data_IF_480334318086
#
_entry.id   IF_480334318086
#
_cell.length_a   1.000
_cell.length_b   1.000
_cell.length_c   1.000
_cell.angle_alpha   90.00
_cell.angle_beta   90.00
_cell.angle_gamma   90.00
#
_symmetry.space_group_name_H-M   'P 1'
#
loop_
_entity.id
_entity.type
_entity.pdbx_description
1 polymer ?
#
# COMPACT_ATOMS: atom_id res chain seq x y z
N UNK A 1 7.75 -6.65 -13.13
CA UNK A 1 8.57 -5.05 -13.14
C UNK A 1 7.74 -3.77 -13.59
N UNK A 2 6.95 -2.76 -12.04
CA UNK A 2 6.38 -1.78 -12.70
C UNK A 2 7.52 -0.66 -13.26
N UNK A 3 6.09 0.28 -14.10
CA UNK A 3 6.81 1.27 -14.70
C UNK A 3 6.13 2.41 -14.33
N UNK A 4 6.99 3.31 -14.19
CA UNK A 4 7.01 4.82 -13.92
C UNK A 4 7.33 5.97 -15.14
N UNK A 5 6.40 7.57 -15.15
CA UNK A 5 5.48 7.77 -14.12
C UNK A 5 4.26 6.55 -14.90
N UNK A 6 3.56 6.84 -13.39
CA UNK A 6 2.19 5.62 -13.09
C UNK A 6 1.79 5.16 -12.44
N UNK A 7 1.17 3.95 -12.14
CA UNK A 7 0.54 3.11 -10.90
C UNK A 7 2.07 2.78 -10.43
N UNK A 8 1.87 2.19 -8.85
CA UNK A 8 2.89 1.44 -8.27
C UNK A 8 1.99 0.52 -7.62
N UNK A 9 1.50 -0.44 -8.16
CA UNK A 9 0.51 -1.75 -7.49
C UNK A 9 1.66 -2.17 -5.77
N UNK A 10 1.18 -2.06 -4.32
CA UNK A 10 1.50 -2.26 -3.69
C UNK A 10 2.03 -3.62 -3.28
N UNK A 11 0.87 -4.54 -3.90
CA UNK A 11 0.91 -5.61 -3.29
C UNK A 11 1.91 -6.72 -4.59
N UNK A 12 2.44 -6.15 -5.43
CA UNK A 12 3.55 -6.26 -6.54
C UNK A 12 4.94 -6.24 -6.23
N UNK A 13 4.94 -5.94 -4.91
CA UNK A 13 6.56 -6.15 -4.66
C UNK A 13 7.08 -7.30 -5.06
N UNK A 14 8.97 -7.05 -4.72
CA UNK A 14 9.61 -7.72 -5.49
C UNK A 14 9.84 -8.88 -4.41
N UNK A 15 10.28 -10.35 -5.42
CA UNK A 15 10.60 -11.67 -5.03
C UNK A 15 11.98 -11.58 -4.17
N UNK A 16 11.73 -12.10 -3.10
CA UNK A 16 13.11 -12.62 -2.08
C UNK A 16 13.11 -12.48 -0.82
N UNK A 17 11.75 -12.51 0.04
CA UNK A 17 12.12 -12.56 1.17
C UNK A 17 11.87 -11.82 2.43
N UNK A 18 12.01 -11.97 3.50
CA UNK A 18 11.98 -11.23 4.64
C UNK A 18 13.57 -10.84 4.81
N UNK A 19 14.03 -9.53 5.12
CA UNK A 19 15.04 -8.94 5.25
C UNK A 19 16.03 -8.53 3.80
N UNK A 20 15.24 -9.31 2.67
CA UNK A 20 15.77 -8.97 1.10
C UNK A 20 14.91 -8.19 0.76
N UNK A 21 13.33 -8.41 -0.14
CA UNK A 21 12.09 -7.94 -0.77
C UNK A 21 11.60 -7.17 0.32
N UNK A 22 11.66 -7.48 1.76
CA UNK A 22 10.72 -6.94 2.31
C UNK A 22 11.12 -6.95 3.95
N UNK A 23 10.96 -6.29 4.93
CA UNK A 23 10.74 -6.49 6.47
C UNK A 23 9.20 -6.85 6.70
N UNK A 24 8.45 -7.75 6.85
CA UNK A 24 7.25 -7.59 8.06
C UNK A 24 7.85 -7.93 9.26
N UNK A 25 6.86 -7.38 10.07
CA UNK A 25 6.85 -7.61 11.78
C UNK A 25 6.72 -9.23 12.44
N UNK A 26 5.89 -9.38 11.77
CA UNK A 26 5.84 -11.10 11.67
C UNK A 26 5.94 -11.67 10.26
N UNK A 27 5.78 -13.26 10.37
CA UNK A 27 6.26 -14.30 9.70
C UNK A 27 4.90 -14.46 8.97
N UNK A 28 4.11 -14.41 8.98
CA UNK A 28 2.99 -14.50 8.68
C UNK A 28 1.74 -14.05 7.95
N UNK A 29 1.37 -14.46 6.44
CA UNK A 29 0.48 -12.81 6.26
C UNK A 29 -0.54 -13.59 6.93
N UNK A 30 -1.28 -12.25 7.27
CA UNK A 30 -2.58 -12.37 8.43
C UNK A 30 -3.66 -11.67 7.37
N UNK A 31 -3.63 -11.88 6.02
CA UNK A 31 -4.38 -11.44 5.12
C UNK A 31 -4.70 -13.02 4.61
N UNK A 32 -3.87 -13.05 3.61
CA UNK A 32 -3.87 -14.16 2.06
C UNK A 32 -3.33 -15.55 3.13
N UNK A 33 -4.24 -16.41 3.52
CA UNK A 33 -3.69 -18.04 3.56
C UNK A 33 -4.00 -17.84 5.65
N UNK A 34 -4.26 -16.43 6.00
CA UNK A 34 -4.68 -16.74 7.47
C UNK A 34 -6.06 -16.10 7.24
N UNK A 35 -6.54 -14.84 7.50
CA UNK A 35 -7.60 -13.69 7.34
C UNK A 35 -8.80 -14.63 6.21
N UNK A 36 -8.28 -14.80 5.06
CA UNK A 36 -8.47 -15.66 4.10
C UNK A 36 -7.78 -17.06 3.73
N UNK A 37 -8.04 -18.23 3.96
CA UNK A 37 -7.72 -19.47 3.89
C UNK A 37 -7.64 -20.17 2.52
N UNK A 38 -6.90 -20.43 2.44
CA UNK A 38 -6.48 -21.38 0.93
C UNK A 38 -8.06 -22.04 0.96
N UNK A 39 -8.07 -21.80 -0.55
CA UNK A 39 -9.38 -22.39 -1.20
C UNK A 39 -8.89 -22.70 -2.33
N UNK A 40 -8.10 -22.57 -2.91
CA UNK A 40 -7.67 -22.61 -4.57
C UNK A 40 -7.70 -21.65 -5.08
N UNK A 41 -8.08 -20.65 -5.08
CA UNK A 41 -8.52 -18.51 -5.48
C UNK A 41 -6.96 -18.32 -4.97
N UNK A 42 -7.14 -17.67 -6.65
CA UNK A 42 -5.94 -16.43 -6.33
C UNK A 42 -5.83 -15.20 -5.48
N UNK A 43 -6.89 -14.98 -5.38
CA UNK A 43 -6.92 -13.89 -3.97
C UNK A 43 -6.82 -14.47 -2.96
N UNK A 44 -7.13 -15.85 -2.51
CA UNK A 44 -6.87 -16.33 -0.97
C UNK A 44 -5.54 -16.97 -0.93
N UNK A 45 -5.29 -17.12 -1.89
CA UNK A 45 -3.49 -17.56 -2.03
C UNK A 45 -2.50 -16.71 -2.52
N UNK A 46 -2.96 -15.26 -3.26
CA UNK A 46 -1.75 -14.43 -3.69
C UNK A 46 -0.88 -14.15 -2.36
N UNK A 47 0.64 -14.82 -2.28
CA UNK A 47 1.81 -14.27 -1.91
C UNK A 47 1.62 -14.91 -0.45
N UNK A 48 1.13 -16.14 0.23
CA UNK A 48 0.36 -16.31 1.32
C UNK A 48 1.33 -16.81 1.88
N UNK A 49 2.41 -17.31 1.33
CA UNK A 49 4.03 -18.08 1.84
C UNK A 49 4.84 -17.25 2.23
N UNK A 50 4.58 -15.74 1.90
CA UNK A 50 5.18 -14.64 2.50
C UNK A 50 5.08 -13.90 3.61
N UNK A 51 5.59 -12.83 4.25
CA UNK A 51 5.75 -12.42 5.52
C UNK A 51 4.47 -10.92 4.88
N UNK A 52 4.82 -10.44 3.81
CA UNK A 52 3.88 -9.08 3.97
C UNK A 52 2.33 -9.30 3.68
N UNK A 53 1.73 -8.96 4.65
CA UNK A 53 0.39 -8.98 5.11
C UNK A 53 -0.85 -8.66 3.62
N UNK A 54 -1.40 -9.08 2.74
CA UNK A 54 -1.85 -8.62 1.99
C UNK A 54 -3.19 -9.37 2.04
N UNK A 55 -4.53 -8.62 1.53
CA UNK A 55 -6.41 -8.91 1.31
C UNK A 55 -5.86 -8.50 0.12
N UNK A 56 -7.61 -8.36 0.04
CA UNK A 56 -8.12 -7.89 -1.45
C UNK A 56 -9.92 -7.14 -0.80
N UNK A 57 -10.38 -6.39 -1.41
CA UNK A 57 -11.51 -5.62 -1.17
C UNK A 57 -12.58 -6.66 -1.67
N UNK A 58 -13.63 -6.38 -0.48
CA UNK A 58 -14.56 -7.43 -0.31
C UNK A 58 -16.11 -6.76 -0.92
N UNK A 59 -17.17 -7.54 -0.89
CA UNK A 59 -18.24 -7.07 -0.91
C UNK A 59 -19.31 -7.06 0.22
N UNK A 60 -20.09 -7.48 0.49
CA UNK A 60 -21.08 -7.10 1.45
C UNK A 60 -20.90 -6.25 2.61
N UNK A 61 -20.48 -4.72 2.10
CA UNK A 61 -20.32 -3.34 2.68
C UNK A 61 -18.81 -3.40 3.65
N UNK A 62 -18.08 -4.63 3.08
CA UNK A 62 -17.04 -4.09 4.21
C UNK A 62 -16.16 -3.33 3.31
N UNK A 63 -15.76 -3.46 1.93
CA UNK A 63 -14.88 -2.01 1.16
C UNK A 63 -16.08 -1.57 0.36
N UNK A 64 -16.95 -1.72 0.62
CA UNK A 64 -18.27 -1.09 -0.46
C UNK A 64 -19.01 -0.44 0.56
N UNK A 65 -18.79 0.73 1.23
CA UNK A 65 -19.63 0.82 2.38
C UNK A 65 -19.72 2.88 2.26
N UNK A 66 -20.94 3.15 3.26
CA UNK A 66 -21.21 4.70 2.82
C UNK A 66 -20.20 5.71 3.68
N UNK A 67 -19.31 5.03 4.37
CA UNK A 67 -17.93 5.93 4.97
C UNK A 67 -16.67 5.68 4.01
N UNK A 68 -17.18 5.09 2.78
CA UNK A 68 -15.77 5.24 2.38
C UNK A 68 -15.35 6.73 1.38
N UNK A 69 -14.73 7.20 1.74
CA UNK A 69 -14.58 9.00 1.15
C UNK A 69 -14.17 8.94 -0.14
N UNK A 70 -13.93 7.46 -1.10
CA UNK A 70 -13.68 7.84 -2.75
C UNK A 70 -14.51 6.20 -2.65
N UNK A 71 -14.69 5.59 -4.21
CA UNK A 71 -15.38 4.65 -4.74
C UNK A 71 -14.58 3.50 -5.06
N UNK A 72 -14.89 2.11 -4.35
CA UNK A 72 -13.98 1.07 -4.81
C UNK A 72 -14.21 -0.14 -5.52
N UNK A 73 -13.11 -0.44 -6.48
CA UNK A 73 -13.53 -2.09 -6.62
C UNK A 73 -13.64 -2.37 -5.91
N UNK A 74 -14.08 -3.48 -6.26
CA UNK A 74 -14.41 -4.94 -5.41
C UNK A 74 -13.04 -6.03 -6.30
N UNK A 75 -12.51 -6.92 -5.04
CA UNK A 75 -11.56 -7.93 -5.63
C UNK A 75 -10.53 -7.11 -6.08
N UNK A 76 -9.79 -6.11 -5.34
CA UNK A 76 -8.80 -5.72 -5.61
C UNK A 76 -7.91 -5.91 -4.28
N UNK A 77 -6.34 -6.32 -4.78
CA UNK A 77 -5.26 -7.07 -3.43
C UNK A 77 -4.86 -5.48 -3.12
N UNK A 78 -4.31 -5.22 -1.86
CA UNK A 78 -3.91 -4.37 -0.73
C UNK A 78 -2.49 -5.15 -0.01
N UNK A 79 -1.77 -4.28 0.36
CA UNK A 79 -1.06 -4.48 1.27
C UNK A 79 -1.22 -4.11 2.69
N UNK A 80 -1.91 -4.94 3.76
CA UNK A 80 -2.39 -4.16 5.04
C UNK A 80 -1.69 -4.80 6.03
N UNK A 81 -2.72 -4.26 7.39
CA UNK A 81 -1.97 -4.65 8.54
C UNK A 81 -0.46 -3.90 8.79
N UNK A 82 0.06 -3.44 8.25
CA UNK A 82 1.29 -2.24 8.32
C UNK A 82 1.58 -2.52 9.93
N UNK A 83 2.39 -2.58 10.12
CA UNK A 83 3.20 -1.51 11.36
C UNK A 83 4.46 -0.81 11.13
N UNK A 84 4.00 0.33 12.22
CA UNK A 84 5.87 0.91 11.89
C UNK A 84 6.89 0.29 12.22
N UNK A 85 8.16 0.69 10.82
CA UNK A 85 9.01 -0.17 10.86
C UNK A 85 9.13 -1.32 10.01
N UNK A 86 8.17 -1.48 9.05
CA UNK A 86 8.25 -2.39 7.66
C UNK A 86 8.34 -1.56 6.83
N UNK A 87 9.27 -2.73 5.82
CA UNK A 87 9.01 -2.16 4.94
C UNK A 87 9.47 -2.78 3.19
N UNK A 88 9.20 -2.27 2.22
CA UNK A 88 8.61 -3.40 1.21
C UNK A 88 9.57 -2.89 -0.32
N UNK A 89 10.36 -3.45 -0.73
CA UNK A 89 11.41 -3.09 -1.77
C UNK A 89 10.28 -3.04 -3.52
N UNK A 90 10.35 -2.37 -4.11
CA UNK A 90 10.04 -2.69 -5.46
C UNK A 90 10.85 -2.16 -6.31
N UNK A 91 11.48 -2.98 -7.63
CA UNK A 91 11.85 -3.27 -8.61
C UNK A 91 11.03 -2.07 -9.78
N UNK A 92 11.46 -0.76 -10.28
CA UNK A 92 10.62 -0.39 -11.23
C UNK A 92 11.83 0.12 -12.00
N UNK A 93 11.05 0.76 -13.07
CA UNK A 93 11.44 1.06 -14.77
C UNK A 93 11.25 2.29 -14.88
N UNK A 94 12.15 3.43 -14.60
CA UNK A 94 11.39 4.69 -14.58
C UNK A 94 12.28 5.23 -16.03
N UNK A 95 10.53 5.26 -16.85
CA UNK A 95 10.22 5.53 -18.56
C UNK A 95 10.77 7.10 -18.86
N UNK A 96 10.89 7.74 -17.96
CA UNK A 96 11.18 9.58 -17.76
C UNK A 96 11.67 10.47 -16.92
N UNK A 97 13.02 10.68 -16.47
CA UNK A 97 13.03 11.53 -15.47
C UNK A 97 12.19 12.26 -15.03
N UNK A 98 12.13 13.09 -13.90
CA UNK A 98 10.93 13.83 -13.57
C UNK A 98 11.26 14.20 -12.09
N UNK A 99 10.23 15.18 -11.36
CA UNK A 99 9.47 14.83 -10.13
C UNK A 99 8.20 15.10 -10.15
N UNK A 100 7.59 13.90 -9.33
CA UNK A 100 6.50 13.31 -9.66
C UNK A 100 5.64 13.76 -8.31
N UNK A 101 4.29 14.39 -8.05
CA UNK A 101 4.08 14.28 -7.01
C UNK A 101 3.02 12.42 -6.54
N UNK A 102 3.40 12.36 -5.64
CA UNK A 102 2.89 11.18 -4.80
C UNK A 102 1.53 11.27 -4.42
N UNK A 103 0.67 10.37 -5.24
CA UNK A 103 -0.67 10.16 -4.90
C UNK A 103 -0.75 8.62 -4.34
N UNK A 104 -1.59 8.27 -3.19
CA UNK A 104 -2.26 6.94 -3.02
C UNK A 104 -3.77 7.29 -2.71
N UNK A 105 -4.10 5.34 -2.72
CA UNK A 105 -5.03 4.72 -2.42
C UNK A 105 -5.13 3.75 -1.28
N UNK A 106 -5.20 4.37 -0.11
CA UNK A 106 -5.37 3.65 1.08
C UNK A 106 -6.49 4.29 1.77
N UNK A 107 -6.16 3.26 3.25
CA UNK A 107 -7.21 3.39 4.43
C UNK A 107 -5.70 3.76 5.81
N UNK A 108 -6.84 4.21 6.57
CA UNK A 108 -5.84 4.40 7.71
C UNK A 108 -6.54 4.46 9.11
N UNK A 109 -6.57 3.40 9.96
CA UNK A 109 -7.19 4.00 11.47
C UNK A 109 -6.44 4.87 12.22
N UNK A 110 -5.87 5.62 12.26
CA UNK A 110 -4.89 7.07 12.90
C UNK A 110 -4.46 7.56 11.75
N UNK A 111 -3.68 8.78 12.22
CA UNK A 111 -3.13 9.51 11.33
C UNK A 111 -1.55 8.92 11.46
N UNK A 112 -0.53 8.69 10.26
CA UNK A 112 0.59 8.27 10.09
C UNK A 112 1.73 8.68 8.93
N UNK A 113 2.47 8.07 8.82
CA UNK A 113 3.31 8.22 7.75
C UNK A 113 4.22 7.39 7.47
N UNK A 114 4.49 7.76 5.84
CA UNK A 114 5.48 6.77 5.16
C UNK A 114 6.24 7.73 4.50
N UNK A 115 7.86 6.98 4.22
CA UNK A 115 8.21 7.63 3.48
C UNK A 115 9.10 6.40 2.41
N UNK A 116 9.74 7.38 1.43
CA UNK A 116 10.40 6.22 0.19
C UNK A 116 11.49 6.50 -0.08
N UNK A 117 12.47 5.34 -0.21
CA UNK A 117 13.83 5.77 -0.49
C UNK A 117 13.85 5.46 -1.92
N UNK A 118 14.64 6.21 -2.76
CA UNK A 118 15.41 5.29 -4.17
C UNK A 118 16.79 4.85 -3.70
N UNK A 119 16.73 3.76 -4.27
CA UNK A 119 18.20 2.90 -4.17
C UNK A 119 19.17 2.67 -2.71
N UNK A 120 18.16 2.54 -1.84
CA UNK A 120 18.82 2.77 -0.43
C UNK A 120 18.57 3.63 -0.17
N UNK A 121 18.71 5.38 -0.29
CA UNK A 121 18.36 6.77 0.43
C UNK A 121 17.18 7.38 -0.11
N UNK A 122 16.93 7.73 1.62
CA UNK A 122 15.64 8.44 1.49
C UNK A 122 15.65 9.56 0.15
N UNK A 123 14.64 9.48 -0.11
CA UNK A 123 14.16 10.51 -1.03
C UNK A 123 12.85 11.59 -0.82
N UNK A 124 12.24 11.31 0.31
CA UNK A 124 10.78 12.05 0.67
C UNK A 124 10.95 12.97 1.77
N UNK A 125 11.53 12.10 3.08
CA UNK A 125 11.61 12.23 4.61
C UNK A 125 10.00 12.02 4.70
N UNK A 126 9.52 12.18 5.54
CA UNK A 126 8.20 11.52 6.49
C UNK A 126 6.32 12.21 5.61
N UNK A 127 5.83 11.30 4.91
CA UNK A 127 4.81 11.81 4.33
C UNK A 127 3.44 11.43 5.28
N UNK A 128 2.33 12.54 5.55
CA UNK A 128 1.61 12.28 6.20
C UNK A 128 0.76 11.40 5.43
N UNK A 129 -0.11 10.56 6.20
CA UNK A 129 -0.90 9.58 5.34
C UNK A 129 -2.38 9.96 6.69
N UNK A 130 -3.41 10.90 6.11
CA UNK A 130 -4.40 11.31 7.13
C UNK A 130 -5.37 10.41 7.64
N UNK A 131 -6.13 9.85 8.59
CA UNK A 131 -6.77 9.53 8.96
C UNK A 131 -8.39 9.30 8.36
N UNK A 132 -8.63 7.66 8.06
CA UNK A 132 -9.85 7.05 7.36
C UNK A 132 -10.84 7.27 8.47
N UNK A 133 -10.24 6.92 9.78
CA UNK A 133 -11.66 6.61 10.80
C UNK A 133 -12.38 7.76 10.73
N UNK A 134 -13.70 7.47 11.49
CA UNK A 134 -15.18 8.08 11.05
C UNK A 134 -15.90 7.25 12.24
N UNK A 135 -16.19 8.13 13.00
CA UNK A 135 -16.76 7.81 14.72
C UNK A 135 -18.42 7.86 14.33
N UNK A 136 -18.85 8.23 12.91
CA UNK A 136 -20.06 7.70 12.60
C UNK A 136 -20.43 6.82 12.21
N UNK A 137 -19.47 5.23 11.76
CA UNK A 137 -19.22 4.33 11.67
C UNK A 137 -18.88 3.31 13.38
N UNK A 138 -20.34 3.10 13.64
CA UNK A 138 -20.08 2.29 15.22
C UNK A 138 -19.92 1.01 14.48
N UNK A 139 -19.31 0.23 13.37
CA UNK A 139 -18.78 -0.79 13.08
C UNK A 139 -17.29 -1.22 13.48
N UNK A 140 -16.74 -1.55 14.42
CA UNK A 140 -15.06 -1.15 14.89
C UNK A 140 -14.07 -1.99 13.85
N UNK A 141 -14.37 -2.68 13.44
CA UNK A 141 -13.54 -3.48 12.55
C UNK A 141 -13.66 -2.68 10.99
N UNK A 142 -14.81 -2.27 10.73
CA UNK A 142 -14.97 -1.72 9.31
C UNK A 142 -13.90 -0.38 9.48
N UNK A 143 -13.37 0.69 10.36
CA UNK A 143 -12.98 1.42 10.51
C UNK A 143 -11.54 1.31 9.10
N UNK A 144 -10.76 -0.01 9.23
CA UNK A 144 -9.84 -0.25 8.50
C UNK A 144 -10.55 -0.25 6.81
N UNK A 145 -11.67 -0.10 6.19
CA UNK A 145 -12.47 -0.48 5.13
C UNK A 145 -12.99 0.85 4.79
N UNK A 146 -12.49 2.38 5.01
CA UNK A 146 -12.92 3.66 4.54
C UNK A 146 -12.18 4.11 3.72
N UNK A 147 -12.05 3.72 2.46
CA UNK A 147 -10.65 3.74 1.24
C UNK A 147 -10.93 5.50 0.93
N UNK A 148 -9.72 6.04 0.62
CA UNK A 148 -9.45 7.20 0.63
C UNK A 148 -8.71 7.16 -0.37
N UNK A 149 -8.50 8.40 -1.54
CA UNK A 149 -7.48 8.90 -1.85
C UNK A 149 -6.60 10.24 -1.81
N UNK A 150 -5.32 10.49 -1.84
CA UNK A 150 -5.00 11.71 -1.95
C UNK A 150 -4.02 11.83 -3.65
N UNK A 151 -4.26 12.68 -4.00
CA UNK A 151 -3.05 13.41 -5.67
C UNK A 151 -2.07 13.44 -5.57
N UNK A 152 -1.66 13.99 -3.98
CA UNK A 152 -0.11 14.41 -3.36
C UNK A 152 -0.36 14.35 -2.30
N UNK A 153 0.55 13.84 -1.80
CA UNK A 153 0.94 13.55 -0.03
C UNK A 153 2.56 14.14 -0.25
N UNK A 154 2.98 14.29 -1.11
CA UNK A 154 4.39 14.84 -1.12
C UNK A 154 5.33 14.80 -2.69
N UNK A 155 6.27 14.74 -2.96
CA UNK A 155 7.02 14.73 -4.46
C UNK A 155 8.31 13.59 -3.98
N UNK A 156 8.58 13.18 -5.63
CA UNK A 156 9.85 12.16 -5.60
C UNK A 156 10.18 12.84 -7.02
N UNK A 157 12.07 12.83 -6.77
CA UNK A 157 12.39 13.41 -8.02
C UNK A 157 13.29 11.80 -8.67
N UNK A 158 12.53 11.49 -9.61
CA UNK A 158 13.31 10.09 -10.13
C UNK A 158 14.04 10.18 -11.56
N UNK A 159 15.05 9.87 -11.83
CA UNK A 159 15.98 9.58 -12.71
C UNK A 159 15.52 8.43 -13.33
N UNK A 160 16.06 8.47 -15.19
CA UNK A 160 15.37 7.64 -16.00
C UNK A 160 16.00 5.95 -15.86
N UNK A 161 15.92 4.81 -15.66
CA UNK A 161 16.45 3.71 -15.34
C UNK A 161 15.79 2.86 -14.53
N UNK A 162 16.67 1.66 -14.35
CA UNK A 162 16.22 1.26 -12.95
C UNK A 162 16.55 1.43 -11.76
N UNK A 163 15.24 1.41 -10.73
CA UNK A 163 15.67 1.73 -9.72
C UNK A 163 15.20 0.95 -8.68
N UNK A 164 15.57 0.46 -7.16
CA UNK A 164 14.84 -0.11 -6.41
C UNK A 164 14.03 1.28 -5.61
N UNK A 165 12.85 1.26 -5.56
CA UNK A 165 11.74 1.71 -4.49
C UNK A 165 11.78 1.62 -3.21
N UNK A 166 11.61 1.91 -2.01
CA UNK A 166 11.59 0.87 -0.76
C UNK A 166 10.51 1.95 -0.20
N UNK A 167 9.08 1.30 0.13
CA UNK A 167 8.28 2.05 0.86
C UNK A 167 8.47 1.58 1.97
N UNK A 168 8.50 2.38 3.35
CA UNK A 168 8.51 2.66 4.55
C UNK A 168 7.49 2.76 5.19
N UNK A 169 7.03 2.32 6.51
CA UNK A 169 5.74 2.30 7.15
C UNK A 169 6.87 3.09 8.69
N UNK A 170 6.61 4.07 9.02
CA UNK A 170 7.32 5.00 9.98
C UNK A 170 6.23 4.74 11.43
N UNK A 171 5.07 5.89 11.41
CA UNK A 171 4.31 6.17 12.58
C UNK A 171 3.02 5.55 12.18
N UNK A 172 2.53 4.94 13.05
CA UNK A 172 1.42 4.23 13.48
C UNK A 172 1.05 3.16 13.09
N UNK A 173 1.29 3.13 11.41
CA UNK A 173 0.71 1.55 10.95
C UNK A 173 -0.94 1.79 10.35
N UNK A 174 -0.99 0.37 10.49
CA UNK A 174 -2.77 -0.14 10.43
C UNK A 174 -3.27 1.27 9.08
N UNK A 175 -2.48 0.78 7.92
CA UNK A 175 -2.65 1.56 6.94
C UNK A 175 -3.12 0.05 5.83
N UNK A 176 -4.00 0.47 5.15
CA UNK A 176 -4.27 -0.44 3.95
C UNK A 176 -3.88 -0.08 3.04
N UNK A 177 -2.53 0.11 1.88
CA UNK A 177 -2.31 0.40 0.62
C UNK A 177 -2.49 -0.14 -0.31
N UNK A 178 -3.53 0.51 -1.12
CA UNK A 178 -3.72 -0.33 -2.32
C UNK A 178 -2.37 0.16 -3.50
N UNK A 179 -2.04 1.65 -3.33
CA UNK A 179 -1.28 1.63 -4.67
C UNK A 179 -0.38 3.33 -4.13
N UNK A 180 0.65 3.49 -5.45
CA UNK A 180 1.25 4.75 -4.87
C UNK A 180 0.77 5.31 -6.61
N UNK A 181 1.22 6.65 -7.06
CA UNK A 181 1.16 6.86 -7.98
C UNK A 181 1.87 8.13 -8.35
N UNK A 182 2.92 8.21 -9.07
CA UNK A 182 3.72 8.62 -9.65
C UNK A 182 3.31 9.79 -10.72
N UNK A 183 2.52 10.47 -11.34
CA UNK A 183 2.52 10.82 -11.65
C UNK A 183 0.95 12.05 -12.04
N UNK A 184 0.80 12.68 -13.28
CA UNK A 184 -0.49 13.74 -12.85
C UNK A 184 -1.94 12.66 -12.67
N UNK A 185 -2.85 13.35 -11.70
CA UNK A 185 -3.82 12.31 -11.25
C UNK A 185 -4.96 12.47 -12.43
N UNK A 186 -5.34 10.87 -12.55
CA UNK A 186 -6.12 10.38 -13.50
C UNK A 186 -7.93 11.04 -13.06
N UNK A 187 -7.79 12.92 -13.32
CA UNK A 187 -9.37 13.43 -13.46
C UNK A 187 -10.00 12.62 -14.51
#
# INVERSE_FOLDING_TARGET
>A
MQQLPGRLECEYYDEGGEGIAYHDTDSINNGSGKLNPANGSFLNEFRMKEGVDISYTKTGNIDNNPYNKVPRDLNKLYVGWTQPGEWINYTVKVNKAGTYPIGVLYTSNGNGTISVDIDGKDATGPLNIASTHDDRDTVAWRQWHHWNASDSIGSITLKKGAHVLTLHILTNGNMNLDHLNFGKSLK
#
